data_IF_785804608118
#
_entry.id   IF_785804608118
#
_cell.length_a   1.000
_cell.length_b   1.000
_cell.length_c   1.000
_cell.angle_alpha   90.00
_cell.angle_beta   90.00
_cell.angle_gamma   90.00
#
_symmetry.space_group_name_H-M   'P 1'
#
loop_
_entity.id
_entity.type
_entity.pdbx_description
1 polymer ?
#
# COMPACT_ATOMS: atom_id res chain seq x y z
N UNK A 1 -1.63 13.95 -4.27
CA UNK A 1 -0.60 14.19 -2.68
C UNK A 1 0.14 15.32 -2.58
N UNK A 2 0.14 16.02 -1.63
CA UNK A 2 0.68 17.05 -1.55
C UNK A 2 2.11 17.25 -1.64
N UNK A 3 3.03 18.19 -2.31
CA UNK A 3 4.17 17.80 -2.91
C UNK A 3 5.32 17.64 -1.83
N UNK A 4 6.00 16.92 -1.66
CA UNK A 4 6.71 16.21 -0.95
C UNK A 4 6.62 14.88 0.22
N UNK A 5 5.43 14.73 -0.16
CA UNK A 5 4.89 13.43 0.23
C UNK A 5 5.62 12.40 0.32
N UNK A 6 5.91 11.36 1.13
CA UNK A 6 7.11 10.44 0.51
C UNK A 6 5.87 9.52 1.02
N UNK A 7 6.82 8.06 -0.12
CA UNK A 7 5.54 7.30 -1.02
C UNK A 7 6.74 5.67 -0.88
N UNK A 8 6.63 4.95 -0.89
CA UNK A 8 7.14 3.81 -0.93
C UNK A 8 6.29 2.52 -1.32
N UNK A 9 7.04 1.65 -2.53
CA UNK A 9 6.24 0.67 -3.53
C UNK A 9 6.36 -0.74 -2.61
N UNK A 10 5.07 -1.08 -2.72
CA UNK A 10 5.32 -2.73 -1.96
C UNK A 10 4.06 -3.56 -2.72
N UNK A 11 4.95 -4.85 -2.94
CA UNK A 11 4.47 -5.78 -3.71
C UNK A 11 3.17 -6.26 -2.70
N UNK A 12 1.87 -6.60 -4.32
CA UNK A 12 0.30 -6.84 -3.19
C UNK A 12 0.60 -8.35 -3.42
N UNK A 13 0.38 -8.67 -2.11
CA UNK A 13 0.65 -10.28 -2.09
C UNK A 13 -0.57 -10.82 -2.44
N UNK A 14 -1.69 -10.55 -2.96
CA UNK A 14 -2.76 -11.42 -2.98
C UNK A 14 -3.88 -10.07 -4.00
N UNK A 15 -3.13 -10.15 -5.38
CA UNK A 15 -3.53 -9.17 -6.44
C UNK A 15 -4.91 -9.73 -6.93
N UNK A 16 -5.50 -11.20 -6.89
CA UNK A 16 -6.39 -11.51 -7.13
C UNK A 16 -7.74 -11.20 -6.33
N UNK A 17 -7.18 -10.63 -4.80
CA UNK A 17 -8.18 -10.31 -3.85
C UNK A 17 -8.86 -9.53 -4.24
N UNK A 18 -7.93 -8.03 -4.72
CA UNK A 18 -7.77 -7.02 -4.59
C UNK A 18 -7.99 -5.70 -6.36
N UNK A 19 -7.70 -6.85 -7.04
CA UNK A 19 -7.89 -6.22 -8.30
C UNK A 19 -8.65 -6.86 -9.01
N UNK A 20 -9.85 -7.40 -8.79
CA UNK A 20 -10.87 -8.18 -9.58
C UNK A 20 -11.04 -7.94 -11.10
N UNK A 21 -11.11 -6.43 -11.64
CA UNK A 21 -10.92 -5.97 -12.87
C UNK A 21 -9.54 -6.45 -13.86
N UNK A 22 -8.38 -5.96 -12.99
CA UNK A 22 -7.44 -6.63 -13.47
C UNK A 22 -7.26 -8.01 -13.51
N UNK A 23 -8.05 -8.74 -12.73
CA UNK A 23 -7.89 -10.16 -12.49
C UNK A 23 -9.19 -10.79 -13.71
N UNK A 24 -9.97 -9.97 -14.11
CA UNK A 24 -10.68 -10.87 -15.05
C UNK A 24 -10.52 -9.84 -16.83
N UNK A 25 -9.48 -9.17 -17.03
CA UNK A 25 -8.80 -9.08 -18.30
C UNK A 25 -8.06 -9.81 -18.39
N UNK A 26 -7.03 -10.01 -17.61
CA UNK A 26 -5.31 -10.30 -17.70
C UNK A 26 -5.50 -11.92 -16.90
N UNK A 27 -6.31 -11.89 -16.24
CA UNK A 27 -6.25 -13.71 -15.78
C UNK A 27 -5.86 -13.56 -14.11
N UNK A 28 -5.81 -14.68 -13.67
CA UNK A 28 -5.20 -14.78 -12.29
C UNK A 28 -4.02 -14.54 -11.79
N UNK A 29 -3.25 -14.87 -12.89
CA UNK A 29 -1.42 -14.87 -12.52
C UNK A 29 -1.35 -13.27 -13.33
N UNK A 30 -1.36 -12.00 -12.08
CA UNK A 30 -1.20 -10.78 -12.45
C UNK A 30 0.03 -10.08 -11.07
N UNK A 31 1.00 -9.83 -11.40
CA UNK A 31 1.84 -8.87 -10.04
C UNK A 31 1.57 -7.66 -10.16
N UNK A 32 1.37 -7.16 -8.81
CA UNK A 32 0.93 -5.75 -8.24
C UNK A 32 1.49 -4.78 -7.83
N UNK A 33 1.84 -3.72 -7.75
CA UNK A 33 2.55 -2.80 -6.82
C UNK A 33 1.75 -2.05 -5.89
N UNK A 34 1.67 -1.70 -4.95
CA UNK A 34 0.91 -0.65 -4.09
C UNK A 34 1.77 0.13 -3.57
N UNK A 35 1.25 1.94 -4.36
CA UNK A 35 2.12 3.10 -3.57
C UNK A 35 1.28 3.03 -2.01
N UNK A 36 2.34 3.12 -1.12
CA UNK A 36 2.30 3.32 0.70
C UNK A 36 2.31 4.36 0.57
N UNK A 37 1.58 5.62 1.45
CA UNK A 37 2.35 6.82 1.42
C UNK A 37 2.31 7.09 3.00
N UNK A 38 3.40 7.94 3.55
CA UNK A 38 3.54 8.57 5.01
C UNK A 38 2.42 9.75 4.96
N UNK A 39 2.05 10.37 6.71
CA UNK A 39 1.31 11.29 6.81
C UNK A 39 1.92 12.35 6.61
N UNK A 40 1.32 13.80 6.80
CA UNK A 40 2.24 14.80 6.82
C UNK A 40 3.22 15.22 7.42
N UNK A 41 3.34 14.17 8.83
CA UNK A 41 4.70 13.92 9.52
C UNK A 41 5.42 13.28 9.09
N UNK A 42 5.40 12.55 8.48
CA UNK A 42 6.55 11.51 7.54
C UNK A 42 6.51 10.20 8.48
N UNK A 43 5.02 9.79 8.93
CA UNK A 43 4.73 9.07 9.95
C UNK A 43 3.98 7.30 8.60
N UNK A 44 4.41 6.58 8.55
CA UNK A 44 3.97 5.77 8.18
C UNK A 44 2.81 4.24 8.67
N UNK A 45 1.82 4.03 7.33
CA UNK A 45 0.62 3.11 7.93
C UNK A 45 1.13 2.16 9.31
N UNK A 46 2.10 1.88 8.97
CA UNK A 46 2.62 0.36 10.26
C UNK A 46 3.05 1.48 11.63
N UNK A 47 3.08 2.70 11.41
CA UNK A 47 3.40 3.59 12.94
C UNK A 47 2.25 3.17 13.72
N UNK A 48 2.22 3.38 15.32
CA UNK A 48 0.93 3.39 16.12
C UNK A 48 0.33 4.48 15.93
N UNK A 49 1.06 5.58 15.56
CA UNK A 49 0.39 6.84 15.33
C UNK A 49 0.41 7.87 13.96
N UNK A 50 0.15 6.46 13.19
CA UNK A 50 -0.15 7.36 11.63
C UNK A 50 -1.57 8.04 11.93
N UNK A 51 -1.08 9.14 11.00
CA UNK A 51 -2.40 10.22 10.59
C UNK A 51 -2.96 10.65 12.43
N UNK A 52 -2.35 10.29 13.12
CA UNK A 52 -3.11 10.58 14.74
C UNK A 52 -4.67 9.72 14.42
N UNK A 53 -4.56 8.80 13.47
CA UNK A 53 -5.80 8.04 13.69
C UNK A 53 -6.88 8.51 12.89
N UNK A 54 -7.15 9.49 11.68
CA UNK A 54 -7.71 10.08 11.07
C UNK A 54 -7.89 9.61 10.16
N UNK A 55 -7.15 8.78 9.37
CA UNK A 55 -6.56 8.15 8.08
C UNK A 55 -6.09 7.13 8.67
N UNK A 56 -6.71 5.52 7.47
CA UNK A 56 -6.15 4.47 7.82
C UNK A 56 -5.90 3.99 6.42
N UNK A 57 -4.87 3.41 6.25
CA UNK A 57 -4.55 3.12 4.69
C UNK A 57 -3.85 1.66 5.00
N UNK A 58 -5.16 0.74 4.57
CA UNK A 58 -4.76 -0.66 3.93
C UNK A 58 -3.75 -0.57 3.42
N UNK A 59 -2.77 -1.72 4.01
CA UNK A 59 -1.32 -1.86 2.96
C UNK A 59 -1.67 -3.42 2.54
N UNK A 60 -1.55 -3.95 1.37
CA UNK A 60 -1.96 -5.33 0.91
C UNK A 60 -1.14 -6.39 0.38
N UNK A 61 0.30 -5.85 1.41
CA UNK A 61 1.59 -7.23 1.25
C UNK A 61 2.16 -6.60 2.28
N UNK A 62 3.28 -7.39 1.92
CA UNK A 62 4.49 -7.47 3.51
C UNK A 62 5.65 -6.67 2.98
N UNK A 63 5.61 -5.77 3.82
CA UNK A 63 6.82 -4.44 4.06
C UNK A 63 8.07 -5.79 3.83
N UNK A 64 8.94 -5.37 2.10
CA UNK A 64 10.12 -5.78 2.14
C UNK A 64 10.78 -4.95 3.13
N UNK A 65 11.09 -5.39 4.10
CA UNK A 65 12.73 -5.32 5.36
C UNK A 65 12.31 -5.26 6.59
N UNK A 66 10.93 -5.95 7.04
CA UNK A 66 11.30 -6.26 8.65
C UNK A 66 11.30 -7.77 9.05
N UNK A 67 11.77 -8.20 9.78
CA UNK A 67 11.85 -9.68 10.25
C UNK A 67 10.42 -9.85 10.81
#
# INVERSE_FOLDING_TARGET
MPAGTRVELTEVGRPDAHMGMATAIEGGDITALQLVWADDRGRWPWAPNFDDGCRIQPVLGIRAGQP
#
